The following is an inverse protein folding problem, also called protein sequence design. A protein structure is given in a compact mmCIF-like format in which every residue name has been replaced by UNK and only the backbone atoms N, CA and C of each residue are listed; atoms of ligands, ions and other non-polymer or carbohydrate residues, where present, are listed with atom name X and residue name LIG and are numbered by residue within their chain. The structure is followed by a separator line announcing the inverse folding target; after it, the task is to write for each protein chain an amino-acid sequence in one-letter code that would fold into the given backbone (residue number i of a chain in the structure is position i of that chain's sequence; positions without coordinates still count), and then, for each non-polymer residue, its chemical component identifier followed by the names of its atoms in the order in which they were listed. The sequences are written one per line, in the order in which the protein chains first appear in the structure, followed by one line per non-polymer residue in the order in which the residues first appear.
data_IF_611055603621
#
_entry.id   IF_611055603621
#
_cell.length_a   1.000
_cell.length_b   1.000
_cell.length_c   1.000
_cell.angle_alpha   90.00
_cell.angle_beta   90.00
_cell.angle_gamma   90.00
#
_symmetry.space_group_name_H-M   'P 1'
#
loop_
_entity.id
_entity.type
_entity.pdbx_description
1 polymer ?
#
# COMPACT_ATOMS: atom_id res chain seq x y z
N UNK A 1 -11.37 -0.39 -4.80
CA UNK A 1 -11.57 0.68 -4.57
C UNK A 1 -10.79 1.83 -5.35
N UNK A 2 -11.45 2.23 -6.52
CA UNK A 2 -10.23 3.08 -7.12
C UNK A 2 -10.44 4.60 -6.56
N UNK A 3 -9.21 5.20 -6.15
CA UNK A 3 -9.44 6.52 -6.14
C UNK A 3 -8.82 7.60 -7.35
N UNK A 4 -9.17 8.21 -8.08
CA UNK A 4 -8.66 9.45 -8.93
C UNK A 4 -8.65 10.72 -8.38
N UNK A 5 -7.66 11.18 -8.66
CA UNK A 5 -7.36 12.61 -7.72
C UNK A 5 -6.27 13.27 -8.84
N UNK A 6 -6.69 14.71 -8.97
CA UNK A 6 -5.72 15.53 -9.73
C UNK A 6 -3.99 15.41 -9.02
N UNK A 7 -3.27 15.70 -10.10
CA UNK A 7 -1.35 15.96 -9.47
C UNK A 7 -1.05 16.78 -8.94
N UNK A 8 -0.82 16.23 -7.92
CA UNK A 8 -0.19 17.38 -6.93
C UNK A 8 -1.08 17.70 -5.87
N UNK A 9 -2.31 16.68 -5.27
CA UNK A 9 -2.91 17.08 -4.68
C UNK A 9 -2.74 15.45 -3.16
N UNK A 10 -1.38 15.51 -2.96
CA UNK A 10 -0.96 14.61 -1.83
C UNK A 10 -1.83 12.94 -2.17
N UNK A 11 -1.56 12.33 -3.38
CA UNK A 11 -2.37 11.17 -3.03
C UNK A 11 -1.77 10.37 -2.66
N UNK A 12 -0.11 10.19 -2.90
CA UNK A 12 0.60 9.17 -2.75
C UNK A 12 0.88 9.25 -1.27
N UNK A 13 0.58 10.39 -0.15
CA UNK A 13 0.26 10.57 1.18
C UNK A 13 -0.64 10.40 1.55
N UNK A 14 -2.22 10.14 0.98
CA UNK A 14 -3.06 9.68 0.90
C UNK A 14 -3.33 8.18 1.00
N UNK A 15 -2.71 7.13 0.04
CA UNK A 15 -2.12 6.00 -0.13
C UNK A 15 -1.58 5.29 1.09
N UNK A 16 -0.65 6.31 1.63
CA UNK A 16 0.21 5.65 3.06
C UNK A 16 -0.44 5.53 4.16
N UNK A 17 -1.44 6.65 4.24
CA UNK A 17 -2.28 7.04 5.01
C UNK A 17 -3.24 5.48 5.25
N UNK A 18 -4.06 5.20 4.08
CA UNK A 18 -5.03 4.22 4.00
C UNK A 18 -4.37 2.58 4.26
N UNK A 19 -3.33 3.00 4.06
CA UNK A 19 -2.16 1.63 4.63
C UNK A 19 -1.97 1.56 6.15
N UNK A 20 -1.52 2.65 6.91
CA UNK A 20 -1.34 3.01 8.40
C UNK A 20 -3.11 2.52 9.02
N UNK A 21 -4.00 2.76 8.19
CA UNK A 21 -5.18 2.40 8.81
C UNK A 21 -5.65 0.82 9.23
N UNK A 22 -5.05 0.19 7.28
CA UNK A 22 -5.30 -1.20 7.92
C UNK A 22 -4.50 -1.95 8.40
N UNK A 23 -2.86 -1.29 8.12
CA UNK A 23 -2.51 -2.02 9.90
C UNK A 23 -2.53 -1.92 10.70
N UNK A 24 -3.37 -0.64 11.49
CA UNK A 24 -3.56 -0.25 13.19
C UNK A 24 -5.24 -0.36 13.58
N UNK A 25 -5.86 -0.04 12.59
CA UNK A 25 -6.93 0.53 13.52
C UNK A 25 -8.17 -1.11 13.12
N UNK A 26 -7.93 -2.13 11.45
CA UNK A 26 -8.70 -3.07 10.78
C UNK A 26 -8.62 -4.07 12.27
N UNK A 27 -7.52 -4.27 12.70
CA UNK A 27 -8.02 -5.25 14.10
C UNK A 27 -7.21 -6.50 13.66
N UNK A 28 -6.95 -6.75 11.96
CA UNK A 28 -6.38 -8.31 11.74
C UNK A 28 -5.09 -8.31 11.94
N UNK A 29 -4.68 -9.79 12.41
CA UNK A 29 -3.66 -10.18 13.08
C UNK A 29 -2.87 -10.82 11.78
N UNK A 30 -1.58 -10.60 11.62
CA UNK A 30 -1.21 -10.55 11.02
C UNK A 30 -1.36 -9.61 9.15
N UNK A 31 -1.70 -8.50 9.54
CA UNK A 31 -2.27 -8.24 8.04
C UNK A 31 -0.95 -7.73 7.37
N UNK A 32 -0.78 -8.23 6.25
CA UNK A 32 0.42 -7.90 4.77
C UNK A 32 -0.17 -6.41 4.10
N UNK A 33 0.32 -5.44 4.15
CA UNK A 33 0.13 -4.19 3.75
C UNK A 33 1.04 -4.03 2.62
N UNK A 34 0.51 -4.28 1.55
CA UNK A 34 1.98 -3.82 0.22
C UNK A 34 1.27 -2.98 -0.22
N UNK A 35 2.81 -1.99 -0.19
CA UNK A 35 2.79 -0.74 -1.17
C UNK A 35 3.46 -1.23 -2.18
N UNK A 36 2.74 -0.85 -3.41
CA UNK A 36 2.47 -1.26 -4.88
C UNK A 36 2.76 0.10 -5.37
N UNK A 37 4.03 -0.06 -6.73
CA UNK A 37 4.07 1.23 -7.55
C UNK A 37 4.78 0.60 -8.65
N UNK A 38 4.86 1.71 -9.85
CA UNK A 38 5.42 0.52 -11.61
C UNK A 38 6.99 0.26 -10.98
N UNK A 39 7.65 1.11 -10.15
CA UNK A 39 8.99 0.79 -9.97
C UNK A 39 8.96 0.95 -8.62
N UNK A 40 9.59 0.16 -7.46
CA UNK A 40 10.53 -0.02 -6.55
C UNK A 40 11.09 1.48 -5.37
N UNK A 41 11.23 2.50 -6.49
CA UNK A 41 11.70 3.77 -6.48
C UNK A 41 10.53 4.45 -6.17
N UNK A 42 9.48 4.56 -6.57
CA UNK A 42 7.83 4.77 -6.50
C UNK A 42 7.27 4.24 -5.19
N UNK A 43 7.23 3.00 -5.11
CA UNK A 43 6.43 2.17 -4.06
C UNK A 43 7.15 2.84 -2.47
N UNK A 44 8.63 3.54 -2.72
CA UNK A 44 9.77 4.04 -2.05
C UNK A 44 8.99 5.48 -1.64
N UNK A 45 8.15 6.01 -2.54
CA UNK A 45 7.46 7.50 -1.70
C UNK A 45 6.12 7.13 -1.22
N UNK A 46 5.76 5.99 -1.21
CA UNK A 46 4.65 5.59 -0.44
C UNK A 46 5.14 5.02 1.19
N UNK A 47 5.84 4.52 1.05
CA UNK A 47 6.83 3.92 2.41
C UNK A 47 7.52 5.13 3.37
N UNK A 48 7.99 6.09 2.52
CA UNK A 48 8.76 7.36 3.29
C UNK A 48 7.49 8.30 3.37
N UNK A 49 5.81 8.59 3.11
CA UNK A 49 4.93 8.93 3.35
C UNK A 49 4.82 8.37 4.63
N UNK A 50 4.45 7.47 5.08
CA UNK A 50 4.22 6.38 6.17
C UNK A 50 5.24 6.94 6.81
N UNK A 51 6.47 6.76 6.58
CA UNK A 51 7.55 6.88 7.70
C UNK A 51 7.55 8.71 8.52
N UNK A 52 6.97 9.74 7.75
CA UNK A 52 6.89 11.00 7.46
C UNK A 52 5.88 10.98 8.56
N UNK A 53 4.83 10.29 8.62
CA UNK A 53 3.52 10.64 9.14
C UNK A 53 3.95 9.72 10.80
N UNK A 54 4.63 8.73 11.13
CA UNK A 54 5.38 8.37 12.31
C UNK A 54 6.76 9.33 12.97
N UNK A 55 6.96 10.71 12.15
CA UNK A 55 7.42 11.25 12.86
C UNK A 55 7.10 12.43 13.20
N UNK A 56 5.85 13.30 13.08
CA UNK A 56 5.33 14.23 13.36
C UNK A 56 5.16 14.30 15.17
N UNK A 57 5.80 14.99 15.84
CA UNK A 57 5.78 14.63 17.30
C UNK A 57 4.38 14.61 18.48
N UNK A 58 3.60 15.14 17.43
CA UNK A 58 2.21 15.79 18.22
C UNK A 58 1.26 14.76 17.63
N UNK A 59 1.95 13.70 16.86
CA UNK A 59 1.26 12.42 16.53
C UNK A 59 0.77 11.20 17.16
N UNK A 60 -0.87 10.63 17.21
CA UNK A 60 -0.41 9.34 18.02
C UNK A 60 0.12 8.30 17.29
N UNK A 61 0.96 8.25 15.91
CA UNK A 61 1.84 7.80 15.33
C UNK A 61 3.37 7.72 15.82
N UNK A 62 3.64 9.05 16.38
CA UNK A 62 5.06 9.34 17.07
C UNK A 62 4.71 8.47 18.44
N UNK A 63 3.90 9.05 18.89
CA UNK A 63 3.59 8.19 20.12
C UNK A 63 3.99 6.76 20.20
N UNK A 64 3.36 6.38 19.44
CA UNK A 64 2.91 4.25 18.91
C UNK A 64 5.28 4.23 18.81
N UNK A 65 5.78 4.79 17.86
CA UNK A 65 6.96 4.60 17.34
C UNK A 65 7.69 4.55 18.30
N UNK A 66 7.27 5.88 19.17
CA UNK A 66 8.52 5.87 20.70
C UNK A 66 7.95 5.12 21.89
N UNK A 67 7.22 4.27 21.65
CA UNK A 67 6.40 3.06 23.07
C UNK A 67 7.20 1.59 22.51
N UNK A 68 7.71 1.82 20.51
CA UNK A 68 8.42 0.49 20.28
C UNK A 68 6.95 -0.31 19.62
N UNK A 69 5.36 -0.08 19.57
CA UNK A 69 4.61 -0.29 19.23
C UNK A 69 4.52 -0.33 17.71
N UNK A 70 4.99 0.48 17.30
CA UNK A 70 5.26 0.80 15.32
C UNK A 70 6.35 0.93 14.88
N UNK A 71 7.40 -0.37 14.96
CA UNK A 71 8.53 0.22 14.43
C UNK A 71 8.95 0.60 12.72
N UNK A 72 9.66 0.90 12.30
CA UNK A 72 11.07 0.80 11.24
C UNK A 72 11.77 -0.24 11.36
N UNK A 73 11.44 -1.38 10.54
CA UNK A 73 12.68 -2.85 10.57
C UNK A 73 13.15 -2.69 9.16
N UNK A 74 13.87 -3.80 8.97
CA UNK A 74 14.77 -4.15 7.52
C UNK A 74 13.64 -4.25 6.45
N UNK A 75 12.22 -4.92 6.54
CA UNK A 75 11.13 -5.56 5.99
C UNK A 75 10.31 -4.56 5.93
N UNK A 76 9.96 -3.60 6.88
CA UNK A 76 8.75 -2.65 6.52
C UNK A 76 8.22 -1.79 7.93
N UNK A 77 7.55 -1.45 7.72
CA UNK A 77 6.92 -0.16 9.17
C UNK A 77 5.87 -1.33 10.06
N UNK A 78 6.33 -2.32 11.09
CA UNK A 78 5.62 -3.59 12.20
C UNK A 78 4.96 -2.86 13.09
N UNK A 79 4.05 -3.58 13.28
CA UNK A 79 3.08 -2.95 14.44
C UNK A 79 2.42 -4.05 15.31
N UNK A 80 3.08 -4.13 16.21
CA UNK A 80 3.51 -5.05 17.23
C UNK A 80 2.53 -5.69 17.68
N UNK A 81 1.40 -5.07 18.30
CA UNK A 81 -0.12 -5.28 18.53
C UNK A 81 -0.26 -6.45 17.97
N UNK A 82 -0.56 -6.44 16.40
CA UNK A 82 -1.27 -7.41 15.65
C UNK A 82 -0.04 -8.24 15.05
N UNK A 83 1.17 -7.83 14.91
CA UNK A 83 2.10 -8.74 14.14
C UNK A 83 1.59 -8.36 12.68
N UNK A 84 1.28 -6.93 12.50
CA UNK A 84 0.77 -6.40 11.16
C UNK A 84 2.18 -5.72 10.60
N UNK A 85 2.24 -6.10 9.26
CA UNK A 85 3.67 -5.66 8.43
C UNK A 85 3.59 -4.59 7.44
N UNK A 86 3.78 -3.64 7.27
CA UNK A 86 3.33 -2.67 5.88
C UNK A 86 4.69 -2.76 5.26
N UNK A 87 5.18 -3.01 3.85
CA UNK A 87 6.27 -2.88 2.84
C UNK A 87 5.87 -3.25 1.63
N UNK A 88 7.62 -2.20 0.88
CA UNK A 88 7.64 -2.21 -0.01
C UNK A 88 7.35 -3.07 -1.06
N UNK A 89 6.42 -3.69 -2.25
CA UNK A 89 6.50 -4.70 -2.87
C UNK A 89 6.60 -4.96 -4.41
N UNK A 90 7.87 -5.70 -4.76
CA UNK A 90 8.30 -4.99 -6.26
C UNK A 90 7.53 -6.10 -7.27
N UNK A 91 7.61 -5.68 -8.63
CA UNK A 91 6.81 -6.56 -9.38
C UNK A 91 7.46 -7.83 -9.69
N UNK A 92 8.40 -8.60 -9.41
CA UNK A 92 8.55 -9.54 -9.58
C UNK A 92 8.27 -11.24 -9.00
N UNK A 93 7.30 -11.26 -10.63
CA UNK A 93 6.22 -12.14 -10.45
C UNK A 93 6.26 -13.16 -10.16
N UNK A 94 7.49 -14.01 -9.54
CA UNK A 94 8.08 -15.10 -8.07
C UNK A 94 7.51 -15.09 -6.93
N UNK A 95 7.54 -13.43 -6.68
CA UNK A 95 7.33 -13.12 -4.85
C UNK A 95 5.57 -12.71 -4.68
N UNK A 96 4.76 -13.17 -5.71
CA UNK A 96 4.01 -12.41 -5.86
C UNK A 96 2.83 -13.46 -5.30
N UNK A 97 2.99 -14.65 -6.03
CA UNK A 97 1.94 -15.67 -5.80
C UNK A 97 1.83 -16.73 -4.46
N UNK A 98 3.18 -16.00 -3.66
CA UNK A 98 3.04 -15.70 -2.12
C UNK A 98 2.31 -15.19 -1.46
N UNK A 99 1.42 -14.39 -1.26
CA UNK A 99 1.11 -12.84 -0.55
C UNK A 99 -0.20 -13.37 0.08
N UNK A 100 -0.10 -13.35 1.10
CA UNK A 100 -1.35 -13.16 2.20
C UNK A 100 -2.04 -11.48 2.65
N UNK A 101 -1.87 -11.04 1.74
CA UNK A 101 -2.08 -9.20 1.43
C UNK A 101 -3.44 -9.04 2.48
N UNK A 102 -3.53 -8.58 3.43
CA UNK A 102 -4.97 -7.60 4.02
C UNK A 102 -4.95 -6.43 2.79
N UNK A 103 -3.89 -5.52 2.82
CA UNK A 103 -4.22 -4.65 1.80
C UNK A 103 -3.20 -4.49 1.00
N UNK A 104 -3.85 -4.32 -0.52
CA UNK A 104 -2.89 -3.89 -1.40
C UNK A 104 -3.06 -2.40 -2.07
N UNK A 105 -1.79 -1.26 -1.75
CA UNK A 105 -2.13 0.08 -2.44
C UNK A 105 -1.02 0.13 -3.75
N UNK A 106 -1.85 0.24 -4.83
CA UNK A 106 -1.15 0.62 -5.76
C UNK A 106 -1.53 2.14 -6.41
N UNK A 107 -0.35 2.74 -6.25
CA UNK A 107 -0.14 3.90 -6.70
C UNK A 107 0.53 4.47 -8.16
N UNK A 108 -0.13 5.69 -8.55
CA UNK A 108 -0.51 5.86 -10.07
C UNK A 108 -0.61 4.60 -10.77
N UNK A 109 -2.00 3.70 -11.04
CA UNK A 109 -2.70 2.42 -11.49
C UNK A 109 -2.14 2.68 -12.98
N UNK A 110 -2.51 3.57 -13.76
CA UNK A 110 -2.71 4.20 -15.08
C UNK A 110 -0.86 3.65 -15.46
N UNK A 111 -0.49 3.02 -14.79
CA UNK A 111 0.72 2.95 -15.44
C UNK A 111 1.03 1.57 -15.63
N UNK A 112 0.37 0.86 -14.84
CA UNK A 112 0.76 -1.17 -15.00
C UNK A 112 -0.06 -1.39 -15.91
N UNK A 113 0.48 -2.93 -16.38
CA UNK A 113 -0.49 -3.59 -17.32
C UNK A 113 -1.24 -4.45 -16.60
N UNK A 114 -2.13 -4.90 -17.06
CA UNK A 114 -3.56 -5.58 -16.39
C UNK A 114 -3.22 -6.73 -15.84
N UNK A 115 -2.40 -7.72 -16.39
CA UNK A 115 -1.89 -9.08 -15.74
C UNK A 115 -0.89 -8.96 -14.19
N UNK A 116 -0.85 -7.59 -14.22
CA UNK A 116 0.26 -7.35 -12.83
C UNK A 116 -0.96 -7.26 -11.79
N UNK A 117 -2.00 -6.37 -11.87
CA UNK A 117 -2.90 -6.18 -10.85
C UNK A 117 -3.47 -7.60 -10.96
N UNK A 118 -4.10 -8.02 -11.83
CA UNK A 118 -4.76 -9.60 -11.93
C UNK A 118 -3.93 -10.50 -10.59
N UNK A 119 -2.87 -10.47 -11.10
CA UNK A 119 -2.04 -11.88 -10.71
C UNK A 119 -1.89 -11.72 -9.05
N UNK A 120 -2.25 -9.56 -8.21
CA UNK A 120 -2.26 -9.52 -6.71
C UNK A 120 -3.01 -10.17 -6.04
N UNK A 121 -4.29 -9.64 -7.19
CA UNK A 121 -6.05 -9.10 -6.73
C UNK A 121 -6.10 -11.01 -6.25
N UNK A 122 -5.71 -12.07 -7.30
CA UNK A 122 -5.94 -13.27 -7.37
C UNK A 122 -5.12 -14.06 -5.87
N UNK A 123 -4.05 -13.35 -6.19
CA UNK A 123 -3.21 -13.98 -4.86
C UNK A 123 -3.56 -13.77 -3.87
N UNK A 124 -4.08 -12.67 -3.23
CA UNK A 124 -4.57 -12.04 -1.73
C UNK A 124 -6.18 -12.89 -1.63
N UNK A 125 -6.98 -12.98 -2.86
CA UNK A 125 -8.66 -13.51 -2.63
C UNK A 125 -8.30 -14.95 -1.99
N UNK A 126 -7.55 -15.55 -2.79
CA UNK A 126 -7.00 -17.34 -2.43
C UNK A 126 -7.02 -17.58 -1.03
N UNK A 127 -5.97 -16.39 -0.47
CA UNK A 127 -5.33 -16.82 0.84
C UNK A 127 -6.57 -16.13 1.79
N UNK A 128 -6.73 -15.10 1.34
CA UNK A 128 -7.56 -13.86 2.50
C UNK A 128 -8.97 -13.42 2.36
N UNK A 129 -9.95 -13.46 3.47
CA UNK A 129 -11.46 -13.55 2.69
C UNK A 129 -11.42 -11.87 2.71
N UNK A 130 -10.98 -11.41 3.82
CA UNK A 130 -10.91 -9.50 4.10
C UNK A 130 -10.22 -9.46 3.23
N UNK A 131 -9.40 -8.90 2.27
CA UNK A 131 -8.36 -8.30 1.22
C UNK A 131 -9.05 -7.15 0.61
N UNK A 132 -8.48 -6.65 0.71
CA UNK A 132 -8.79 -5.25 -0.06
C UNK A 132 -7.33 -4.50 -0.95
N UNK A 133 -8.28 -4.29 -1.94
CA UNK A 133 -7.23 -3.42 -2.69
C UNK A 133 -7.60 -2.25 -3.27
N UNK A 134 -6.91 -1.17 -3.19
CA UNK A 134 -6.83 0.14 -3.07
C UNK A 134 -5.94 1.01 -4.61
N UNK A 135 -6.59 1.35 -5.26
CA UNK A 135 -6.10 1.78 -7.03
C UNK A 135 -5.87 3.54 -7.06
N UNK A 136 -4.83 3.96 -6.60
CA UNK A 136 -4.56 5.30 -6.70
C UNK A 136 -3.98 5.95 -7.81
N UNK A 137 -4.77 6.57 -8.39
CA UNK A 137 -4.04 7.15 -9.62
C UNK A 137 -4.48 8.84 -10.09
N UNK A 138 -3.52 9.34 -10.24
CA UNK A 138 -3.98 10.71 -11.27
C UNK A 138 -4.50 10.40 -12.37
N UNK A 139 -5.49 11.24 -12.99
CA UNK A 139 -6.39 11.60 -14.24
C UNK A 139 -4.79 11.55 -15.51
N UNK A 140 -3.86 10.77 -15.78
CA UNK A 140 -2.51 10.98 -16.53
C UNK A 140 -3.08 11.48 -18.28
N UNK A 141 -2.20 11.93 -18.67
CA UNK A 141 -2.50 12.09 -20.27
C UNK A 141 -2.22 10.73 -21.10
N UNK A 142 -1.70 9.49 -20.57
CA UNK A 142 -1.88 8.24 -21.23
C UNK A 142 -2.75 7.62 -21.20
N UNK A 143 -3.67 7.78 -22.13
CA UNK A 143 -4.52 6.85 -22.97
C UNK A 143 -4.18 5.27 -23.43
N UNK A 144 -4.99 4.30 -23.39
CA UNK A 144 -4.58 3.28 -23.83
C UNK A 144 -4.15 2.39 -22.79
N UNK A 145 -4.57 2.48 -21.37
CA UNK A 145 -4.00 1.36 -20.94
C UNK A 145 -5.22 1.26 -19.61
N UNK A 146 -5.09 1.04 -18.57
CA UNK A 146 -5.99 0.08 -17.46
C UNK A 146 -7.20 0.78 -17.15
N UNK A 147 -7.15 2.26 -17.08
CA UNK A 147 -7.85 3.04 -16.63
C UNK A 147 -9.44 3.43 -17.56
N UNK A 148 -8.32 3.31 -18.86
CA UNK A 148 -9.35 3.09 -20.09
C UNK A 148 -10.13 2.19 -19.80
N UNK A 149 -9.95 1.53 -19.84
CA UNK A 149 -11.09 -0.63 -19.43
C UNK A 149 -11.83 -0.37 -18.43
N UNK A 150 -11.35 -0.31 -17.38
CA UNK A 150 -12.55 -0.08 -16.25
C UNK A 150 -13.20 1.45 -16.08
N UNK A 151 -12.49 2.67 -16.44
CA UNK A 151 -13.33 3.64 -16.21
C UNK A 151 -13.57 4.64 -17.25
#
# INVERSE_FOLDING_TARGET
MPIIVPRGTGKTTLGSAIGEVGQIIDGEWGADIQLLAYSREQAGYLFNASRAMLSNEESLLHYMREADILRSTKQGILYETTNSLMSIKTSDYESLDGTNAHYNIFDEVHTYDDDFIKVVNDGSSRKRKNWITWYISTNGTKRDKLFDKYY
#
